data_IF_680664102943
#
_entry.id   IF_680664102943
#
_cell.length_a   1.000
_cell.length_b   1.000
_cell.length_c   1.000
_cell.angle_alpha   90.00
_cell.angle_beta   90.00
_cell.angle_gamma   90.00
#
_symmetry.space_group_name_H-M   'P 1'
#
loop_
_entity.id
_entity.type
_entity.pdbx_description
1 polymer ?
#
# COMPACT_ATOMS: atom_id res chain seq x y z
N UNK A 1 -9.76 5.63 -22.32
CA UNK A 1 -9.42 5.92 -21.27
C UNK A 1 -7.73 6.28 -20.89
N UNK A 2 -7.43 7.46 -21.16
CA UNK A 2 -6.66 8.16 -20.73
C UNK A 2 -5.75 7.17 -19.91
N UNK A 3 -4.54 6.69 -20.82
CA UNK A 3 -3.31 5.74 -20.30
C UNK A 3 -2.57 6.67 -18.88
N UNK A 4 -2.60 6.61 -17.79
CA UNK A 4 -2.16 6.65 -16.81
C UNK A 4 -1.48 5.91 -15.87
N UNK A 5 -0.42 6.11 -15.50
CA UNK A 5 0.53 6.01 -14.34
C UNK A 5 -0.44 5.56 -12.84
N UNK A 6 -0.40 3.93 -12.66
CA UNK A 6 -1.49 3.24 -11.60
C UNK A 6 -0.39 3.70 -10.55
N UNK A 7 -0.45 4.70 -9.35
CA UNK A 7 0.70 5.13 -8.72
C UNK A 7 0.13 3.95 -7.00
N UNK A 8 -1.37 3.63 -7.55
CA UNK A 8 -1.24 1.99 -6.33
C UNK A 8 -0.44 0.88 -6.61
N UNK A 9 -1.10 0.16 -7.75
CA UNK A 9 -0.08 -0.80 -7.75
C UNK A 9 1.23 -0.40 -7.90
N UNK A 10 2.41 0.23 -8.35
CA UNK A 10 3.43 0.77 -8.63
C UNK A 10 3.58 0.45 -6.48
N UNK A 11 3.08 1.47 -5.74
CA UNK A 11 3.56 1.47 -4.26
C UNK A 11 3.38 -0.06 -4.19
N UNK A 12 2.28 -0.56 -3.92
CA UNK A 12 1.78 -1.95 -3.73
C UNK A 12 2.72 -2.83 -3.62
N UNK A 13 3.22 -2.96 -5.30
CA UNK A 13 4.48 -3.77 -5.56
C UNK A 13 6.05 -3.63 -5.09
N UNK A 14 6.31 -2.59 -4.90
CA UNK A 14 7.72 -1.65 -4.14
C UNK A 14 7.36 -2.06 -2.89
N UNK A 15 6.36 -1.98 -2.22
CA UNK A 15 5.88 -2.54 -0.96
C UNK A 15 6.35 -4.20 -0.55
N UNK A 16 5.58 -4.62 -1.61
CA UNK A 16 6.51 -6.20 -1.50
C UNK A 16 7.42 -6.95 -1.72
N UNK A 17 8.46 -6.45 -2.63
CA UNK A 17 9.38 -6.11 -2.78
C UNK A 17 10.56 -5.69 -1.83
N UNK A 18 9.85 -4.42 -1.22
CA UNK A 18 10.61 -4.46 0.08
C UNK A 18 10.82 -5.45 1.19
N UNK A 19 9.71 -6.15 1.41
CA UNK A 19 9.45 -7.42 2.57
C UNK A 19 10.40 -8.22 2.23
N UNK A 20 10.29 -8.89 0.95
CA UNK A 20 11.26 -9.66 0.21
C UNK A 20 12.59 -9.49 0.29
N UNK A 21 13.13 -8.28 0.07
CA UNK A 21 14.19 -7.74 0.06
C UNK A 21 14.87 -8.17 1.14
N UNK A 22 14.10 -7.27 2.44
CA UNK A 22 14.45 -7.51 3.81
C UNK A 22 14.63 -9.17 4.20
N UNK A 23 13.78 -9.77 4.21
CA UNK A 23 13.55 -11.42 4.21
C UNK A 23 14.92 -11.83 3.43
N UNK A 24 15.19 -11.88 2.25
CA UNK A 24 16.30 -12.07 1.60
C UNK A 24 17.80 -11.76 2.25
N UNK A 25 17.42 -10.45 2.37
CA UNK A 25 18.56 -9.77 3.37
C UNK A 25 19.53 -10.43 4.41
N UNK A 26 18.54 -10.37 5.31
CA UNK A 26 18.37 -11.28 6.50
C UNK A 26 18.87 -13.25 6.59
N UNK A 27 17.87 -13.69 5.25
CA UNK A 27 18.21 -15.12 5.49
C UNK A 27 19.81 -15.24 4.25
N UNK A 28 20.34 -14.65 3.92
CA UNK A 28 21.55 -14.21 3.17
C UNK A 28 22.81 -13.98 4.26
N UNK A 29 22.21 -13.32 5.36
CA UNK A 29 23.68 -12.96 6.39
C UNK A 29 24.25 -14.33 7.39
N UNK A 30 23.66 -15.49 6.85
CA UNK A 30 23.82 -16.84 7.59
C UNK A 30 25.42 -17.15 7.00
N UNK A 31 26.29 -18.13 7.58
CA UNK A 31 27.32 -19.07 6.60
C UNK A 31 26.56 -19.56 5.53
N UNK A 32 27.70 -20.03 4.15
CA UNK A 32 27.55 -20.65 3.02
C UNK A 32 27.45 -22.05 3.66
N UNK A 33 27.47 -22.72 4.66
CA UNK A 33 27.81 -23.69 5.14
C UNK A 33 26.20 -24.22 6.13
N UNK A 34 25.57 -22.92 7.25
CA UNK A 34 24.47 -22.85 7.20
C UNK A 34 23.42 -23.21 6.37
N UNK A 35 23.54 -21.98 5.61
CA UNK A 35 22.51 -22.16 4.19
C UNK A 35 22.46 -23.86 3.50
N UNK A 36 23.26 -24.10 3.57
CA UNK A 36 23.76 -25.26 2.63
C UNK A 36 22.50 -26.73 3.24
N UNK A 37 23.47 -26.44 4.91
CA UNK A 37 22.52 -27.37 5.78
C UNK A 37 21.44 -27.73 6.08
N UNK A 38 20.54 -26.45 5.70
CA UNK A 38 19.35 -25.75 5.74
C UNK A 38 18.37 -25.92 4.81
N UNK A 39 17.17 -26.71 4.14
CA UNK A 39 16.35 -26.60 3.37
C UNK A 39 15.38 -25.79 3.55
N UNK A 40 14.81 -25.97 4.87
CA UNK A 40 13.92 -24.85 5.22
C UNK A 40 14.37 -23.34 4.90
N UNK A 41 15.32 -22.87 5.09
CA UNK A 41 16.16 -21.59 4.39
C UNK A 41 16.04 -21.47 3.44
N UNK A 42 16.84 -22.54 2.67
CA UNK A 42 16.63 -22.67 0.98
C UNK A 42 15.31 -21.91 0.28
N UNK A 43 14.14 -23.06 0.80
CA UNK A 43 12.92 -22.95 0.14
C UNK A 43 12.20 -21.54 0.43
N UNK A 44 12.99 -20.93 1.66
CA UNK A 44 12.34 -19.79 2.38
C UNK A 44 12.69 -18.84 1.26
N UNK A 45 14.42 -18.65 0.83
CA UNK A 45 15.18 -17.75 0.22
C UNK A 45 14.60 -17.84 -1.96
N UNK A 46 14.60 -19.20 -2.11
CA UNK A 46 13.71 -19.06 -3.03
C UNK A 46 12.65 -18.39 -3.27
N UNK A 47 11.41 -18.68 -2.01
CA UNK A 47 10.20 -18.15 -2.55
C UNK A 47 10.33 -16.64 -2.38
N UNK A 48 11.03 -15.73 -1.63
CA UNK A 48 11.56 -14.68 -1.35
C UNK A 48 11.60 -14.37 -2.32
N UNK A 49 13.04 -14.59 -3.29
CA UNK A 49 13.59 -14.78 -4.37
C UNK A 49 12.58 -14.36 -5.69
N UNK A 50 11.72 -15.03 -6.00
CA UNK A 50 10.38 -14.86 -6.80
C UNK A 50 9.31 -13.94 -6.73
N UNK A 51 9.22 -13.80 -5.43
CA UNK A 51 8.35 -13.11 -4.53
C UNK A 51 9.08 -11.66 -5.18
N UNK A 52 10.26 -11.34 -4.78
CA UNK A 52 11.02 -9.85 -5.55
C UNK A 52 10.64 -9.65 -6.61
N UNK A 53 11.23 -10.33 -7.78
CA UNK A 53 11.50 -10.88 -9.29
C UNK A 53 10.36 -10.15 -9.71
N UNK A 54 8.73 -10.79 -9.21
CA UNK A 54 7.24 -11.02 -9.87
C UNK A 54 7.03 -9.70 -9.05
N UNK A 55 7.12 -9.05 -7.65
CA UNK A 55 6.95 -7.79 -7.02
C UNK A 55 7.73 -6.34 -8.30
N UNK A 56 8.82 -6.89 -8.89
CA UNK A 56 9.79 -5.70 -10.06
C UNK A 56 9.10 -6.23 -11.83
N UNK A 57 8.77 -7.07 -11.70
CA UNK A 57 7.84 -7.17 -12.95
C UNK A 57 6.73 -6.71 -12.96
N UNK A 58 5.75 -6.83 -12.14
CA UNK A 58 4.32 -6.39 -11.82
C UNK A 58 4.25 -4.14 -12.49
N UNK A 59 5.07 -3.59 -11.77
CA UNK A 59 5.55 -2.10 -12.35
C UNK A 59 6.03 -1.99 -14.05
N UNK A 60 6.72 -3.16 -14.70
CA UNK A 60 7.41 -2.85 -15.31
C UNK A 60 6.02 -3.37 -16.56
N UNK A 61 5.21 -4.37 -16.10
CA UNK A 61 4.54 -4.71 -17.46
C UNK A 61 3.54 -3.87 -17.45
N UNK A 62 3.12 -3.03 -16.39
CA UNK A 62 2.14 -1.77 -16.41
C UNK A 62 2.74 -0.71 -17.60
N UNK A 63 4.16 -0.05 -17.17
CA UNK A 63 4.69 0.61 -17.48
C UNK A 63 4.64 0.74 -18.69
N UNK A 64 5.49 -1.08 -19.18
CA UNK A 64 5.63 -0.92 -20.77
C UNK A 64 4.42 -0.82 -21.47
N UNK A 65 3.44 -1.14 -21.12
CA UNK A 65 2.47 -0.81 -21.94
C UNK A 65 1.95 0.39 -21.68
N UNK A 66 2.05 1.53 -21.11
CA UNK A 66 2.00 2.98 -21.01
C UNK A 66 2.78 3.80 -21.95
N UNK A 67 3.97 3.14 -22.16
CA UNK A 67 5.15 3.76 -23.05
C UNK A 67 5.04 3.02 -24.07
N UNK A 68 4.39 1.85 -24.35
CA UNK A 68 4.20 1.48 -25.73
C UNK A 68 5.49 0.58 -25.85
N UNK A 69 6.37 0.21 -24.96
CA UNK A 69 7.65 -0.71 -24.99
C UNK A 69 6.65 -2.31 -25.70
N UNK A 70 7.31 -2.25 -26.62
CA UNK A 70 7.73 -3.95 -27.04
C UNK A 70 8.19 -4.32 -25.71
N UNK A 71 8.15 -5.24 -25.19
CA UNK A 71 8.08 -6.53 -24.34
C UNK A 71 8.14 -7.81 -24.25
N UNK A 72 8.66 -8.63 -23.87
CA UNK A 72 8.26 -9.92 -23.27
C UNK A 72 8.41 -10.36 -21.96
N UNK A 73 8.46 -11.45 -21.33
CA UNK A 73 8.60 -11.99 -19.54
C UNK A 73 10.28 -11.38 -20.00
N UNK A 74 11.03 -12.02 -20.48
CA UNK A 74 12.34 -12.32 -20.71
C UNK A 74 13.27 -10.86 -20.55
N UNK A 75 12.48 -9.75 -21.23
CA UNK A 75 13.42 -8.73 -21.30
C UNK A 75 12.78 -7.18 -20.80
N UNK A 76 11.42 -7.44 -20.35
CA UNK A 76 10.77 -6.04 -19.87
C UNK A 76 11.39 -5.36 -18.82
N UNK A 77 12.00 -5.92 -17.79
CA UNK A 77 13.17 -5.28 -16.72
C UNK A 77 14.12 -4.56 -17.44
N UNK A 78 14.93 -5.18 -18.25
CA UNK A 78 15.90 -4.54 -19.10
C UNK A 78 15.38 -3.51 -20.17
N UNK A 79 14.66 -3.47 -20.86
CA UNK A 79 13.50 -2.88 -21.89
C UNK A 79 13.17 -1.49 -20.99
N UNK A 80 12.36 -1.95 -19.91
CA UNK A 80 11.85 -0.56 -19.10
C UNK A 80 13.10 0.30 -18.71
N UNK A 81 14.21 -0.24 -17.59
CA UNK A 81 15.28 0.51 -17.57
C UNK A 81 16.18 0.87 -18.48
N UNK A 82 16.18 0.16 -19.58
CA UNK A 82 17.13 1.11 -20.15
C UNK A 82 16.00 2.40 -20.87
N UNK A 83 14.95 1.75 -21.23
CA UNK A 83 13.80 3.72 -21.46
C UNK A 83 13.84 4.47 -20.42
N UNK A 84 14.36 4.30 -19.33
CA UNK A 84 14.06 4.41 -17.90
C UNK A 84 15.52 5.80 -17.74
N UNK A 85 16.12 4.82 -18.24
CA UNK A 85 17.82 5.37 -18.48
C UNK A 85 19.00 4.64 -17.43
N UNK A 86 18.01 4.01 -16.81
CA UNK A 86 19.00 3.39 -15.37
C UNK A 86 20.22 2.98 -16.34
N UNK A 87 21.69 2.82 -15.91
CA UNK A 87 23.07 2.51 -15.97
C UNK A 87 23.12 1.11 -15.23
N UNK A 88 24.31 0.21 -15.77
CA UNK A 88 24.78 -1.14 -15.51
C UNK A 88 23.56 -1.93 -15.82
N UNK A 89 23.29 -2.07 -16.96
CA UNK A 89 21.92 -3.05 -17.08
C UNK A 89 22.65 -4.93 -17.44
N UNK A 90 23.79 -5.06 -17.03
CA UNK A 90 24.16 -6.36 -16.69
C UNK A 90 23.39 -7.15 -15.85
N UNK A 91 23.84 -6.25 -14.38
CA UNK A 91 23.15 -7.42 -13.24
C UNK A 91 21.81 -7.48 -13.23
N UNK A 92 20.68 -6.88 -14.20
CA UNK A 92 19.52 -6.78 -14.59
C UNK A 92 19.17 -7.55 -14.76
N UNK A 93 19.65 -7.88 -16.33
CA UNK A 93 19.98 -9.18 -17.15
C UNK A 93 20.62 -10.42 -16.36
N UNK A 94 21.42 -10.13 -15.74
CA UNK A 94 21.53 -11.63 -15.41
C UNK A 94 20.55 -12.11 -13.93
N UNK A 95 19.84 -10.97 -13.37
CA UNK A 95 18.91 -11.53 -12.01
C UNK A 95 17.88 -12.61 -12.96
N UNK A 96 17.44 -11.61 -14.00
CA UNK A 96 16.42 -11.99 -15.24
C UNK A 96 16.30 -13.24 -15.82
N UNK A 97 17.97 -13.86 -16.48
CA UNK A 97 18.37 -14.26 -16.73
C UNK A 97 18.31 -16.02 -15.58
N UNK A 98 18.93 -15.50 -14.48
CA UNK A 98 19.08 -16.37 -13.72
C UNK A 98 17.38 -16.76 -13.09
N UNK A 99 16.23 -15.96 -13.11
CA UNK A 99 14.84 -16.31 -12.67
C UNK A 99 14.56 -17.04 -13.61
N UNK A 100 14.67 -17.00 -15.22
CA UNK A 100 13.98 -17.37 -16.12
C UNK A 100 14.49 -19.13 -16.19
N UNK A 101 15.62 -19.01 -16.00
CA UNK A 101 16.26 -20.49 -15.66
C UNK A 101 15.93 -21.07 -14.77
N UNK A 102 15.35 -20.74 -13.45
CA UNK A 102 15.12 -21.47 -12.31
C UNK A 102 13.35 -21.26 -12.31
N UNK A 103 13.07 -20.94 -12.82
CA UNK A 103 11.40 -20.35 -12.89
C UNK A 103 11.17 -21.81 -13.31
N UNK A 104 9.68 -22.31 -12.54
CA UNK A 104 8.72 -23.77 -12.86
C UNK A 104 9.94 -25.38 -12.33
N UNK A 105 10.88 -24.98 -12.05
CA UNK A 105 11.58 -26.07 -11.69
C UNK A 105 12.19 -26.50 -12.83
N UNK A 106 12.54 -25.55 -14.00
CA UNK A 106 12.97 -26.48 -15.22
C UNK A 106 14.11 -26.90 -15.13
N UNK A 107 15.52 -26.15 -14.18
CA UNK A 107 16.41 -26.52 -13.72
C UNK A 107 16.26 -26.92 -12.17
N UNK A 108 16.76 -27.86 -11.40
CA UNK A 108 16.69 -27.54 -10.45
C UNK A 108 18.01 -26.56 -9.93
N UNK A 109 17.66 -25.37 -8.88
CA UNK A 109 19.14 -25.15 -8.42
C UNK A 109 19.75 -25.29 -7.52
N UNK A 110 21.03 -24.67 -8.16
CA UNK A 110 21.87 -26.07 -6.86
C UNK A 110 22.15 -24.85 -5.72
N UNK A 111 22.08 -25.09 -4.29
CA UNK A 111 21.87 -24.06 -3.12
C UNK A 111 22.81 -23.03 -3.40
N UNK A 112 24.11 -23.68 -3.79
CA UNK A 112 25.49 -22.91 -3.53
C UNK A 112 25.53 -21.95 -4.43
N UNK A 113 25.03 -22.35 -5.33
CA UNK A 113 24.64 -21.39 -6.47
C UNK A 113 23.65 -19.91 -6.35
N UNK A 114 22.54 -20.52 -5.63
CA UNK A 114 21.80 -19.34 -5.26
C UNK A 114 22.13 -18.64 -4.10
N UNK A 115 22.91 -19.01 -3.42
CA UNK A 115 23.22 -18.40 -2.22
C UNK A 115 24.34 -17.08 -2.83
N UNK A 116 25.35 -17.84 -3.65
CA UNK A 116 26.26 -17.19 -4.00
C UNK A 116 25.72 -15.47 -5.00
N UNK A 117 25.15 -16.47 -5.93
CA UNK A 117 24.31 -15.08 -6.92
C UNK A 117 23.55 -14.09 -6.33
N UNK A 118 22.50 -14.73 -4.96
CA UNK A 118 21.89 -13.44 -4.39
C UNK A 118 22.87 -12.70 -3.58
N UNK A 119 23.79 -13.15 -3.16
CA UNK A 119 24.53 -12.51 -2.04
C UNK A 119 25.18 -11.22 -2.95
N UNK A 120 25.46 -11.70 -4.48
CA UNK A 120 26.30 -10.60 -5.39
C UNK A 120 25.10 -9.63 -5.62
N UNK A 121 24.03 -9.88 -6.23
CA UNK A 121 22.85 -9.43 -7.11
C UNK A 121 21.67 -8.56 -5.91
N UNK A 122 21.24 -8.92 -5.24
CA UNK A 122 20.06 -8.88 -4.70
C UNK A 122 19.97 -7.07 -4.50
N UNK A 123 20.93 -6.12 -4.22
CA UNK A 123 21.19 -4.89 -4.19
C UNK A 123 20.41 -4.07 -5.62
N UNK A 124 20.28 -5.06 -6.68
CA UNK A 124 19.66 -4.75 -8.21
C UNK A 124 18.00 -4.55 -8.05
N UNK A 125 17.55 -5.18 -7.30
CA UNK A 125 16.55 -4.92 -6.83
C UNK A 125 15.83 -3.39 -6.30
N UNK A 126 16.49 -2.97 -5.27
CA UNK A 126 16.30 -1.70 -4.70
C UNK A 126 16.45 -0.87 -5.75
N UNK A 127 18.20 -0.71 -6.76
CA UNK A 127 18.63 -0.42 -7.64
C UNK A 127 17.53 0.13 -8.71
N UNK A 128 16.66 -0.92 -9.26
CA UNK A 128 15.52 -0.99 -10.10
C UNK A 128 14.17 -0.18 -9.81
N UNK A 129 13.81 -0.50 -8.60
CA UNK A 129 13.04 0.03 -7.85
C UNK A 129 13.01 1.59 -7.69
N UNK A 130 14.28 1.93 -7.43
CA UNK A 130 14.58 3.50 -7.47
C UNK A 130 14.18 4.40 -8.42
N UNK A 131 15.31 3.77 -9.70
CA UNK A 131 15.02 4.22 -11.00
C UNK A 131 13.36 4.48 -11.60
N UNK A 132 12.80 3.37 -11.34
CA UNK A 132 11.17 3.45 -11.71
C UNK A 132 10.68 4.53 -10.65
N UNK A 133 10.89 4.41 -9.47
CA UNK A 133 10.28 5.60 -8.37
C UNK A 133 10.67 6.91 -9.24
N UNK A 134 12.34 7.74 -9.27
CA UNK A 134 12.50 8.75 -9.75
C UNK A 134 12.07 9.06 -10.89
N UNK A 135 11.92 8.22 -12.21
CA UNK A 135 11.60 8.13 -13.73
C UNK A 135 9.98 8.68 -13.56
N UNK A 136 8.98 8.17 -12.89
CA UNK A 136 7.28 7.82 -12.37
C UNK A 136 7.04 9.31 -11.73
N UNK A 137 8.08 10.21 -10.44
CA UNK A 137 7.83 11.26 -10.05
C UNK A 137 8.24 12.47 -10.99
N UNK A 138 9.53 12.05 -11.70
CA UNK A 138 9.94 13.07 -12.98
C UNK A 138 8.55 13.44 -13.95
N UNK A 139 8.30 12.36 -14.64
CA UNK A 139 7.55 12.47 -15.65
C UNK A 139 6.02 12.87 -15.23
N UNK A 140 5.56 12.48 -14.30
CA UNK A 140 3.96 12.81 -13.91
C UNK A 140 4.00 14.46 -12.90
N UNK A 141 5.22 14.43 -12.57
CA UNK A 141 5.27 15.84 -11.54
C UNK A 141 4.53 15.70 -10.45
N UNK A 142 4.22 14.17 -10.03
CA UNK A 142 3.97 13.55 -8.47
C UNK A 142 5.03 13.04 -7.95
N UNK A 143 5.86 13.85 -7.26
CA UNK A 143 6.65 13.77 -6.24
C UNK A 143 6.61 13.25 -5.05
N UNK A 144 5.59 12.96 -4.41
CA UNK A 144 5.14 12.16 -3.27
C UNK A 144 4.36 11.08 -3.88
N UNK A 145 4.04 10.60 -5.21
CA UNK A 145 3.42 9.47 -5.59
C UNK A 145 2.12 9.07 -5.02
N UNK A 146 0.94 10.03 -5.00
CA UNK A 146 -0.19 10.39 -4.44
C UNK A 146 -0.98 9.50 -5.94
N UNK A 147 -1.85 8.49 -5.53
CA UNK A 147 -2.86 8.12 -5.68
C UNK A 147 -4.34 8.96 -5.73
N UNK A 148 -4.34 9.97 -6.20
CA UNK A 148 -5.65 10.57 -5.98
C UNK A 148 -6.78 10.40 -6.66
N UNK A 149 -6.98 9.34 -7.41
CA UNK A 149 -8.14 8.15 -7.78
C UNK A 149 -8.63 7.55 -6.68
N UNK A 150 -7.64 6.92 -6.05
CA UNK A 150 -8.01 6.03 -4.44
C UNK A 150 -8.09 7.30 -3.60
N UNK A 151 -7.63 8.31 -3.13
CA UNK A 151 -8.33 9.45 -2.63
C UNK A 151 -9.76 9.88 -2.73
N UNK A 152 -10.09 10.60 -4.11
CA UNK A 152 -11.19 10.55 -4.29
C UNK A 152 -12.54 9.59 -4.42
N UNK A 153 -11.81 8.53 -4.97
CA UNK A 153 -12.74 7.09 -4.79
C UNK A 153 -13.02 6.95 -3.22
N UNK A 154 -12.32 7.07 -2.16
CA UNK A 154 -12.47 6.27 -0.40
C UNK A 154 -12.87 7.61 -0.51
N UNK A 155 -12.58 8.79 -0.51
CA UNK A 155 -13.55 9.72 0.03
C UNK A 155 -14.71 9.99 -0.56
N UNK A 156 -15.28 9.46 -1.20
CA UNK A 156 -16.84 9.40 -1.97
C UNK A 156 -17.38 8.47 -1.00
N UNK A 157 -16.75 6.81 -1.10
CA UNK A 157 -17.24 5.80 -0.12
C UNK A 157 -17.77 6.48 1.23
N UNK A 158 -16.92 6.85 1.89
CA UNK A 158 -16.50 7.67 2.95
C UNK A 158 -18.05 8.35 3.22
N UNK A 159 -18.18 9.50 2.45
CA UNK A 159 -19.38 10.76 2.25
C UNK A 159 -20.77 9.82 1.79
N UNK A 160 -20.49 8.80 1.05
CA UNK A 160 -21.98 8.62 0.58
C UNK A 160 -22.45 6.99 1.49
N UNK A 161 -21.09 6.55 2.71
CA UNK A 161 -21.68 6.00 3.59
C UNK A 161 -22.48 6.69 4.52
N UNK A 162 -21.75 7.72 5.16
CA UNK A 162 -21.97 8.76 6.26
C UNK A 162 -23.65 9.21 5.81
N UNK A 163 -23.58 9.23 4.31
CA UNK A 163 -25.35 10.10 4.34
C UNK A 163 -26.22 8.82 4.66
N UNK A 164 -25.59 7.57 4.24
CA UNK A 164 -27.01 6.61 4.74
C UNK A 164 -27.23 6.14 5.65
N UNK A 165 -26.12 6.06 6.64
CA UNK A 165 -25.92 6.19 8.37
C UNK A 165 -26.84 7.12 8.41
N UNK A 166 -26.80 8.41 8.83
CA UNK A 166 -27.31 9.42 8.43
C UNK A 166 -28.81 9.16 8.50
N UNK A 167 -29.12 8.71 6.96
CA UNK A 167 -30.53 8.29 6.81
C UNK A 167 -31.13 7.52 7.45
N UNK A 168 -30.49 5.86 7.79
CA UNK A 168 -31.06 5.18 8.74
C UNK A 168 -30.99 5.83 10.16
N UNK A 169 -30.46 6.32 10.84
CA UNK A 169 -30.69 7.01 12.05
C UNK A 169 -31.79 8.08 12.25
N UNK A 170 -32.21 8.82 10.84
CA UNK A 170 -33.05 9.72 10.86
C UNK A 170 -34.66 9.20 11.09
N UNK A 171 -35.00 7.99 11.12
CA UNK A 171 -35.94 6.84 10.71
C UNK A 171 -36.25 6.64 12.63
N UNK A 172 -35.39 7.21 13.72
CA UNK A 172 -35.58 7.10 15.10
C UNK A 172 -35.18 5.58 15.50
N UNK A 173 -34.64 5.29 16.83
CA UNK A 173 -34.31 4.53 17.86
C UNK A 173 -35.50 3.41 17.66
N UNK A 174 -36.62 3.37 17.41
CA UNK A 174 -37.72 2.28 17.71
C UNK A 174 -37.82 2.05 16.18
N UNK A 175 -37.45 2.76 15.53
CA UNK A 175 -38.33 1.99 13.66
C UNK A 175 -36.50 0.91 13.35
N UNK A 176 -35.65 1.95 14.37
CA UNK A 176 -33.77 1.37 13.57
C UNK A 176 -34.21 -0.06 14.52
N UNK A 177 -34.33 -0.16 15.74
CA UNK A 177 -34.24 -1.89 16.58
C UNK A 177 -35.58 -2.39 16.21
N UNK A 178 -36.78 -2.15 15.20
CA UNK A 178 -37.80 -2.72 14.77
C UNK A 178 -37.25 -3.57 13.60
N UNK A 179 -36.40 -2.96 12.44
CA UNK A 179 -35.85 -3.39 11.24
C UNK A 179 -34.22 -3.98 11.50
N UNK A 180 -34.17 -5.24 10.96
CA UNK A 180 -33.36 -6.50 11.10
C UNK A 180 -32.31 -5.51 9.43
N UNK A 181 -32.82 -5.07 8.63
CA UNK A 181 -32.40 -4.53 7.17
C UNK A 181 -31.84 -2.86 7.92
N UNK A 182 -32.22 -1.81 8.52
CA UNK A 182 -31.42 -0.62 9.25
C UNK A 182 -30.20 -1.61 10.10
N UNK A 183 -30.29 -2.44 10.85
CA UNK A 183 -29.19 -2.87 11.41
C UNK A 183 -27.92 -3.10 10.52
N UNK A 184 -28.27 -4.19 9.59
CA UNK A 184 -27.18 -4.83 9.02
C UNK A 184 -26.80 -3.72 7.84
N UNK A 185 -27.56 -2.62 7.37
CA UNK A 185 -27.33 -1.84 6.75
C UNK A 185 -26.17 -0.84 6.85
N UNK A 186 -26.70 -0.49 8.46
CA UNK A 186 -25.74 0.69 9.09
C UNK A 186 -24.37 0.22 9.08
N UNK A 187 -24.68 -1.22 10.22
CA UNK A 187 -23.34 -1.80 10.16
C UNK A 187 -22.62 -2.07 9.03
N UNK A 188 -22.67 -2.26 7.69
CA UNK A 188 -22.16 -2.78 6.46
C UNK A 188 -21.90 -0.83 6.32
N UNK A 189 -22.44 0.42 6.37
CA UNK A 189 -21.95 1.42 5.72
C UNK A 189 -21.00 1.95 6.84
N UNK A 190 -20.65 1.85 7.98
CA UNK A 190 -20.25 2.33 8.92
C UNK A 190 -18.52 1.57 8.52
N UNK A 191 -18.98 0.06 8.27
CA UNK A 191 -17.16 -0.56 8.09
C UNK A 191 -16.68 -0.31 6.71
N UNK A 192 -17.14 0.28 5.68
CA UNK A 192 -16.69 0.87 4.30
C UNK A 192 -16.93 2.28 4.68
N UNK A 193 -17.59 3.33 5.49
CA UNK A 193 -17.12 4.32 5.63
C UNK A 193 -15.72 4.68 6.51
N UNK A 194 -14.90 3.70 7.56
CA UNK A 194 -14.23 3.54 8.59
C UNK A 194 -13.12 3.00 7.27
N UNK A 195 -13.37 1.97 6.90
CA UNK A 195 -12.11 1.58 6.19
C UNK A 195 -11.34 2.56 5.06
N UNK A 196 -12.84 3.15 4.14
CA UNK A 196 -12.05 3.89 3.16
C UNK A 196 -11.59 4.88 4.19
N UNK A 197 -11.81 5.72 5.34
CA UNK A 197 -11.13 6.83 5.68
C UNK A 197 -9.32 6.53 6.25
N UNK A 198 -9.47 4.96 6.64
CA UNK A 198 -8.54 3.99 6.99
C UNK A 198 -7.31 3.87 5.48
N UNK A 199 -8.04 3.62 4.41
CA UNK A 199 -7.27 3.60 3.08
C UNK A 199 -6.47 4.95 2.97
N UNK A 200 -7.41 6.07 3.52
CA UNK A 200 -6.66 7.53 3.03
C UNK A 200 -5.53 7.53 3.77
N UNK A 201 -5.65 7.13 4.88
CA UNK A 201 -4.89 7.31 5.88
C UNK A 201 -3.39 6.16 5.41
N UNK A 202 -3.45 5.03 5.23
CA UNK A 202 -2.93 4.05 4.79
C UNK A 202 -1.53 4.87 3.38
N UNK A 203 -3.04 5.31 2.93
CA UNK A 203 -1.79 6.09 1.54
C UNK A 203 -1.04 7.16 1.96
N UNK A 204 -1.73 7.83 2.70
CA UNK A 204 -0.78 9.17 3.21
C UNK A 204 0.07 9.26 3.88
N UNK A 205 0.17 8.46 5.36
CA UNK A 205 1.08 8.59 6.17
C UNK A 205 2.17 8.04 6.11
N UNK A 206 2.87 7.25 4.65
CA UNK A 206 4.11 7.49 4.55
C UNK A 206 4.81 9.06 3.97
N UNK A 207 3.57 9.96 3.52
CA UNK A 207 4.21 11.25 3.06
C UNK A 207 4.12 12.31 3.95
N UNK A 208 4.07 11.86 5.25
CA UNK A 208 4.62 12.60 6.48
C UNK A 208 5.80 12.18 7.19
N UNK A 209 6.43 10.73 6.33
CA UNK A 209 7.23 10.03 6.85
C UNK A 209 7.22 9.15 7.92
N UNK A 210 5.91 9.09 8.04
CA UNK A 210 5.21 7.66 9.13
C UNK A 210 5.68 6.40 8.38
N UNK A 211 6.56 5.77 9.27
CA UNK A 211 6.89 4.60 8.30
C UNK A 211 6.93 2.97 8.48
N UNK A 212 6.19 3.02 10.18
CA UNK A 212 5.04 2.09 10.36
C UNK A 212 3.75 2.27 10.76
N UNK A 213 2.96 1.29 10.65
CA UNK A 213 1.52 1.90 11.47
C UNK A 213 0.77 0.15 10.69
N UNK A 214 -0.05 0.17 11.61
CA UNK A 214 -1.22 -1.02 11.49
C UNK A 214 -1.94 -0.62 11.85
N UNK A 215 -3.39 -0.80 12.61
CA UNK A 215 -4.87 -0.07 12.90
C UNK A 215 -4.68 1.02 13.65
N UNK A 216 -3.82 1.34 13.71
CA UNK A 216 -3.20 2.46 14.78
C UNK A 216 -3.25 4.18 13.50
N UNK A 217 -2.52 3.70 12.14
CA UNK A 217 -2.75 4.60 10.96
C UNK A 217 -3.15 6.00 11.54
N UNK A 218 -4.43 6.06 11.89
CA UNK A 218 -5.65 7.21 12.35
C UNK A 218 -4.73 8.06 13.73
N UNK A 219 -4.25 6.90 14.54
CA UNK A 219 -3.77 7.59 15.89
C UNK A 219 -2.31 8.07 15.25
N UNK A 220 -1.41 7.60 14.53
CA UNK A 220 -0.15 8.26 13.88
C UNK A 220 -0.25 9.41 13.19
N UNK A 221 -1.62 9.67 12.70
CA UNK A 221 -1.66 10.99 11.55
C UNK A 221 -2.13 12.05 13.10
N UNK A 222 -2.33 11.91 13.96
CA UNK A 222 -2.71 12.38 15.51
C UNK A 222 -1.20 12.86 16.14
N UNK A 223 -0.54 12.08 16.18
CA UNK A 223 0.68 11.80 16.78
C UNK A 223 1.64 12.88 16.13
N UNK A 224 1.56 12.99 14.97
CA UNK A 224 2.54 13.80 13.70
C UNK A 224 1.45 15.29 13.75
N UNK A 225 0.84 15.29 14.52
CA UNK A 225 -0.19 16.74 13.64
C UNK A 225 -1.01 17.31 12.48
N UNK A 226 -0.95 16.28 11.90
CA UNK A 226 -1.94 15.77 10.99
C UNK A 226 -3.38 16.48 11.40
N UNK A 227 -3.72 15.57 12.13
CA UNK A 227 -4.72 15.45 12.74
C UNK A 227 -4.98 16.23 14.02
N UNK A 228 -5.79 17.05 14.33
CA UNK A 228 -6.12 17.76 15.84
C UNK A 228 -6.12 16.15 16.80
N UNK A 229 -5.20 17.00 18.13
CA UNK A 229 -5.26 15.97 19.33
C UNK A 229 -6.33 16.10 19.69
N UNK A 230 -7.46 16.74 20.04
CA UNK A 230 -8.63 16.83 20.50
C UNK A 230 -9.51 15.45 19.47
N UNK A 231 -8.92 15.09 18.47
CA UNK A 231 -9.80 13.97 17.96
C UNK A 231 -9.49 12.22 18.07
N UNK A 232 -8.08 12.44 18.89
CA UNK A 232 -7.52 11.00 19.52
C UNK A 232 -8.53 10.26 20.21
N UNK A 233 -9.20 10.06 20.79
CA UNK A 233 -10.26 9.67 21.93
C UNK A 233 -11.25 9.32 20.84
N UNK A 234 -11.75 10.21 19.90
CA UNK A 234 -13.05 10.24 18.87
C UNK A 234 -12.59 9.26 18.17
N UNK A 235 -11.26 8.59 17.51
CA UNK A 235 -11.01 8.06 17.00
C UNK A 235 -10.95 6.74 17.41
N UNK A 236 -10.21 6.59 18.54
CA UNK A 236 -9.83 5.09 19.26
C UNK A 236 -11.34 5.15 19.71
N UNK A 237 -13.13 5.60 19.81
CA UNK A 237 -14.23 5.15 19.60
C UNK A 237 -14.55 4.86 18.66
N UNK A 238 -14.27 5.21 17.30
CA UNK A 238 -14.25 4.81 15.86
C UNK A 238 -13.88 3.72 15.71
N UNK A 239 -12.54 3.18 15.86
CA UNK A 239 -12.09 1.76 15.89
C UNK A 239 -12.38 0.74 16.65
N UNK A 240 -12.54 1.46 18.12
CA UNK A 240 -13.17 0.15 19.11
C UNK A 240 -14.72 -0.38 18.29
N UNK A 241 -15.08 0.59 17.59
CA UNK A 241 -17.04 -0.15 17.11
C UNK A 241 -16.71 -0.74 15.62
N UNK A 242 -15.52 -0.19 15.39
CA UNK A 242 -15.41 -1.09 13.55
C UNK A 242 -14.65 -2.45 13.89
N UNK A 243 -13.91 -2.61 15.24
CA UNK A 243 -13.75 -4.23 15.36
C UNK A 243 -14.67 -4.85 15.87
N UNK A 244 -15.49 -4.33 17.03
CA UNK A 244 -16.30 -5.18 17.47
C UNK A 244 -17.81 -5.57 16.00
N UNK A 245 -17.92 -4.79 15.47
CA UNK A 245 -18.46 -5.20 14.06
C UNK A 245 -17.86 -5.83 13.00
N UNK A 246 -16.43 -6.01 13.40
CA UNK A 246 -16.22 -7.20 12.51
C UNK A 246 -15.79 -8.46 13.01
N UNK A 247 -15.56 -8.60 14.39
CA UNK A 247 -15.06 -9.76 15.10
C UNK A 247 -16.37 -10.14 15.69
N UNK A 248 -17.44 -9.76 16.58
CA UNK A 248 -18.16 -10.33 17.05
C UNK A 248 -19.63 -9.54 16.66
N UNK A 249 -21.03 -10.48 17.01
CA UNK A 249 -22.14 -10.38 16.75
C UNK A 249 -23.36 -9.97 17.78
N UNK A 250 -22.51 -9.55 18.97
CA UNK A 250 -22.94 -8.76 20.32
C UNK A 250 -23.22 -7.89 20.50
N UNK A 251 -23.23 -6.61 19.32
CA UNK A 251 -23.84 -5.30 19.60
C UNK A 251 -25.50 -5.56 19.18
N UNK A 252 -25.92 -4.87 20.42
CA UNK A 252 -27.46 -5.05 19.99
C UNK A 252 -27.99 -3.79 19.20
N UNK A 253 -28.50 -4.14 18.31
CA UNK A 253 -29.79 -2.87 17.50
C UNK A 253 -29.86 -1.68 18.06
N UNK A 254 -30.21 -1.09 19.26
CA UNK A 254 -30.10 -0.45 20.57
C UNK A 254 -29.09 0.55 20.87
N UNK A 255 -27.96 -0.47 20.91
CA UNK A 255 -26.76 -0.08 21.38
C UNK A 255 -25.79 0.49 19.90
N UNK A 256 -26.01 -0.04 19.02
CA UNK A 256 -25.51 0.46 17.17
C UNK A 256 -26.13 1.62 17.15
N UNK A 257 -27.81 1.77 17.35
CA UNK A 257 -27.84 3.78 17.14
C UNK A 257 -27.28 4.37 18.09
N UNK A 258 -27.05 3.91 19.31
CA UNK A 258 -26.18 5.14 20.07
C UNK A 258 -24.91 5.43 20.08
N UNK A 259 -24.26 4.09 19.34
CA UNK A 259 -22.55 4.17 19.01
C UNK A 259 -22.40 4.90 18.01
N UNK A 260 -23.39 4.49 16.45
CA UNK A 260 -23.45 5.48 15.59
C UNK A 260 -23.96 6.80 15.49
N UNK A 261 -24.82 7.05 15.99
CA UNK A 261 -25.07 8.25 16.62
C UNK A 261 -24.45 9.37 17.16
N UNK A 262 -23.79 9.52 18.15
CA UNK A 262 -22.45 9.42 18.80
C UNK A 262 -21.07 10.10 17.92
N UNK A 263 -21.32 9.29 17.04
CA UNK A 263 -19.95 8.63 16.50
C UNK A 263 -19.96 9.59 14.94
N UNK A 264 -21.56 9.79 14.22
CA UNK A 264 -21.78 9.95 12.81
C UNK A 264 -20.43 11.24 12.07
N UNK A 265 -20.73 12.29 12.97
CA UNK A 265 -20.13 13.67 12.99
C UNK A 265 -18.50 13.77 12.94
N UNK A 266 -18.09 12.67 13.02
CA UNK A 266 -16.68 12.50 13.77
C UNK A 266 -15.68 12.53 12.19
N UNK A 267 -16.14 11.10 11.33
CA UNK A 267 -15.42 10.89 10.59
C UNK A 267 -14.46 11.85 9.16
N UNK A 268 -16.27 12.63 9.12
CA UNK A 268 -15.84 14.01 7.73
C UNK A 268 -15.14 15.14 8.39
N UNK A 269 -15.12 15.66 9.56
CA UNK A 269 -14.00 16.40 9.90
C UNK A 269 -12.66 16.14 10.00
N UNK A 270 -11.71 14.76 10.43
CA UNK A 270 -11.07 13.84 10.31
C UNK A 270 -10.46 14.12 8.98
N UNK A 271 -11.27 13.58 7.74
CA UNK A 271 -10.92 13.97 6.48
C UNK A 271 -10.23 15.33 5.83
N UNK A 272 -11.71 16.38 6.20
CA UNK A 272 -11.07 17.50 5.93
C UNK A 272 -9.75 18.17 6.74
N UNK A 273 -9.52 17.92 7.57
CA UNK A 273 -7.97 17.68 8.61
C UNK A 273 -6.87 17.26 7.30
N UNK A 274 -7.35 15.92 7.45
CA UNK A 274 -6.35 15.34 6.19
C UNK A 274 -5.96 15.51 5.00
N UNK A 275 -6.84 16.26 4.57
CA UNK A 275 -6.80 17.27 3.43
C UNK A 275 -6.54 18.74 3.25
N UNK A 276 -6.24 19.41 4.27
CA UNK A 276 -6.17 20.42 4.77
C UNK A 276 -4.53 20.51 4.60
N UNK A 277 -4.12 19.42 5.57
CA UNK A 277 -2.80 19.24 5.85
C UNK A 277 -1.85 18.63 4.17
N UNK A 278 -2.75 17.70 3.72
CA UNK A 278 -1.97 17.46 2.17
C UNK A 278 -1.79 18.37 1.25
N UNK A 279 -3.11 18.93 1.47
CA UNK A 279 -2.89 20.76 0.74
C UNK A 279 -1.30 21.23 0.88
N UNK A 280 -1.33 21.81 2.34
CA UNK A 280 0.05 22.37 2.85
C UNK A 280 1.49 21.52 2.22
N UNK A 281 0.91 20.10 2.34
CA UNK A 281 2.70 19.31 2.13
C UNK A 281 2.72 19.67 1.01
N UNK A 282 1.60 19.71 -0.20
CA UNK A 282 1.87 19.81 -1.93
C UNK A 282 2.30 20.91 -2.34
N UNK A 283 1.90 22.21 -1.16
CA UNK A 283 2.69 23.72 -1.55
C UNK A 283 3.90 23.54 -1.01
N UNK A 284 4.80 23.16 -0.06
CA UNK A 284 5.80 23.01 0.40
C UNK A 284 6.62 22.15 -0.49
N UNK A 285 6.18 21.33 -1.17
CA UNK A 285 7.20 20.00 -2.14
C UNK A 285 6.81 20.61 -3.65
N UNK A 286 6.38 21.93 -3.52
CA UNK A 286 6.37 22.47 -5.36
C UNK A 286 7.12 23.92 -4.90
N UNK A 287 7.24 24.41 -3.67
CA UNK A 287 8.48 25.66 -3.32
C UNK A 287 10.05 25.22 -3.49
N UNK A 288 10.00 23.63 -2.92
CA UNK A 288 11.60 23.19 -2.45
C UNK A 288 11.83 23.17 -4.05
N UNK A 289 10.87 22.54 -5.18
CA UNK A 289 11.48 22.32 -6.58
C UNK A 289 11.80 23.55 -7.39
N UNK A 290 12.18 24.75 -6.30
CA UNK A 290 12.26 25.83 -7.37
C UNK A 290 13.24 26.82 -6.77
N UNK A 291 14.01 25.97 -6.04
CA UNK A 291 15.49 26.69 -6.01
C UNK A 291 15.97 26.87 -7.02
N UNK A 292 17.28 27.74 -7.79
CA UNK A 292 18.14 28.09 -8.76
C UNK A 292 18.92 27.30 -8.84
#
# INVERSE_FOLDING_TARGET
MEKKVNISLLLESFHQLEKAYADLKKNLSVSVEEFLSNPLLQDKVRVDFNLAFESSMRPCRHLSVLYGLKTSSKDCLVKLAEYIGMQNLENLKAITDFYFRYRDLKEPVDPKELYSFLKENLDVFKEYARWVVEHVKKTTGNVLLIDFDLLNEKAKYLKDSIRKIEFVLSQGRVEFAKRPMYYDRARYFYTVAYDSLFEICKHLAPKWGVKKFGDDCLIKLVQIGVIPPEYEEKIQKLTRLRNRLLNTWEISPDELYQELADTKDTMEPILKHISSALRKLLEEKRTVGKEP
#
